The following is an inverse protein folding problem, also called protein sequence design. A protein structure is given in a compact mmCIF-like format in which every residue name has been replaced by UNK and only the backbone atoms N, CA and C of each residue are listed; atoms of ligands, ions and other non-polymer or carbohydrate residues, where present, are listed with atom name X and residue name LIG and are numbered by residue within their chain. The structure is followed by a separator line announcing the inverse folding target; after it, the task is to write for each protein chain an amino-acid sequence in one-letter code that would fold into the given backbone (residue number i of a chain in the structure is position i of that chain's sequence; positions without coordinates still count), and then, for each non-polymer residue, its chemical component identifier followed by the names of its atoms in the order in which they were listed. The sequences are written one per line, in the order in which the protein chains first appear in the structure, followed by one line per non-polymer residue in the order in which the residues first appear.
data_IF_213435697139
#
_entry.id   IF_213435697139
#
_cell.length_a   1.000
_cell.length_b   1.000
_cell.length_c   1.000
_cell.angle_alpha   90.00
_cell.angle_beta   90.00
_cell.angle_gamma   90.00
#
_symmetry.space_group_name_H-M   'P 1'
#
loop_
_entity.id
_entity.type
_entity.pdbx_description
1 polymer ?
#
# COMPACT_ATOMS: atom_id res chain seq x y z
N UNK A 1 23.90 3.88 2.07
CA UNK A 1 23.80 3.51 0.89
C UNK A 1 22.58 2.33 0.84
N UNK A 2 21.64 2.88 1.31
CA UNK A 2 20.33 1.35 0.94
C UNK A 2 20.75 0.94 -0.79
N UNK A 3 21.49 -0.51 -0.61
CA UNK A 3 21.58 -1.33 -1.55
C UNK A 3 19.80 -1.99 -2.20
N UNK A 4 19.69 -0.80 -2.99
CA UNK A 4 18.64 -1.63 -4.12
C UNK A 4 19.10 -2.87 -4.77
N UNK A 5 19.13 -3.60 -3.71
CA UNK A 5 18.86 -5.18 -3.73
C UNK A 5 18.28 -5.52 -4.87
N UNK A 6 18.40 -7.05 -5.08
CA UNK A 6 17.85 -7.60 -6.76
C UNK A 6 16.75 -7.94 -6.64
N UNK A 7 16.15 -8.63 -5.17
CA UNK A 7 14.60 -8.63 -5.12
C UNK A 7 14.03 -6.91 -5.02
N UNK A 8 14.46 -6.32 -5.01
CA UNK A 8 13.60 -5.11 -4.55
C UNK A 8 13.07 -4.22 -6.16
N UNK A 9 14.78 -4.46 -6.86
CA UNK A 9 14.83 -4.56 -8.31
C UNK A 9 13.70 -5.25 -9.22
N UNK A 10 13.42 -6.49 -8.99
CA UNK A 10 12.57 -7.59 -9.57
C UNK A 10 11.11 -7.09 -9.38
N UNK A 11 10.75 -6.48 -8.00
CA UNK A 11 9.62 -6.00 -7.59
C UNK A 11 9.08 -4.86 -8.39
N UNK A 12 10.06 -4.26 -8.67
CA UNK A 12 9.64 -3.01 -9.30
C UNK A 12 9.56 -3.05 -10.32
N UNK A 13 10.11 -3.76 -11.39
CA UNK A 13 10.20 -4.03 -12.41
C UNK A 13 8.94 -5.06 -12.62
N UNK A 14 8.41 -5.67 -11.97
CA UNK A 14 7.37 -6.76 -11.98
C UNK A 14 6.14 -6.12 -13.19
N UNK A 15 5.54 -6.81 -14.55
CA UNK A 15 4.75 -6.32 -14.76
C UNK A 15 3.62 -6.99 -14.26
N UNK A 16 2.52 -5.46 -14.44
CA UNK A 16 1.18 -5.32 -14.01
C UNK A 16 -0.12 -5.00 -15.23
N UNK A 17 0.71 -5.67 -15.93
CA UNK A 17 -0.52 -5.04 -17.32
C UNK A 17 -1.95 -5.47 -17.46
N UNK A 18 -2.58 -6.33 -17.25
CA UNK A 18 -3.64 -6.76 -16.97
C UNK A 18 -4.50 -6.11 -15.83
N UNK A 19 -3.65 -6.15 -14.40
CA UNK A 19 -3.96 -5.57 -12.96
C UNK A 19 -4.17 -4.28 -13.41
N UNK A 20 -3.36 -3.78 -13.70
CA UNK A 20 -3.49 -2.08 -14.32
C UNK A 20 -4.63 -1.85 -15.15
N UNK A 21 -4.77 -2.41 -16.46
CA UNK A 21 -5.81 -2.59 -17.30
C UNK A 21 -7.34 -2.49 -16.53
N UNK A 22 -7.49 -3.53 -16.10
CA UNK A 22 -8.55 -3.74 -15.41
C UNK A 22 -8.89 -2.72 -14.12
N UNK A 23 -8.31 -2.28 -13.40
CA UNK A 23 -7.93 -1.60 -12.19
C UNK A 23 -8.59 -0.19 -13.08
N UNK A 24 -8.03 0.56 -14.04
CA UNK A 24 -7.85 1.67 -15.27
C UNK A 24 -9.66 1.63 -15.51
N UNK A 25 -10.03 0.19 -15.97
CA UNK A 25 -11.57 0.33 -16.37
C UNK A 25 -12.08 0.45 -15.27
N UNK A 26 -11.95 0.06 -13.73
CA UNK A 26 -12.90 0.28 -12.64
C UNK A 26 -13.00 1.43 -11.81
N UNK A 27 -12.27 2.55 -12.04
CA UNK A 27 -11.81 3.85 -11.49
C UNK A 27 -11.74 4.76 -12.44
N UNK A 28 -11.65 4.03 -13.92
CA UNK A 28 -11.83 5.58 -15.06
C UNK A 28 -10.88 6.66 -15.07
N UNK A 29 -9.42 5.71 -14.86
CA UNK A 29 -7.98 6.74 -14.61
C UNK A 29 -7.79 7.08 -15.64
N UNK A 30 -7.02 8.40 -15.63
CA UNK A 30 -5.84 8.68 -16.55
C UNK A 30 -4.79 8.15 -16.79
N UNK A 31 -4.01 7.83 -17.69
CA UNK A 31 -2.84 6.88 -17.78
C UNK A 31 -1.98 7.14 -16.76
N UNK A 32 -1.36 8.53 -16.71
CA UNK A 32 -0.71 9.19 -15.78
C UNK A 32 -0.57 8.33 -14.36
N UNK A 33 -2.20 8.83 -13.61
CA UNK A 33 -1.95 8.41 -12.61
C UNK A 33 -2.45 6.88 -12.33
N UNK A 34 -2.72 6.26 -13.29
CA UNK A 34 -2.36 4.69 -13.15
C UNK A 34 -0.98 4.27 -13.55
N UNK A 35 0.06 4.73 -13.81
CA UNK A 35 1.62 4.70 -13.64
C UNK A 35 1.82 4.71 -12.49
N UNK A 36 1.38 5.99 -11.87
CA UNK A 36 1.93 6.68 -10.59
C UNK A 36 1.00 5.61 -9.55
N UNK A 37 0.13 4.94 -9.75
CA UNK A 37 -0.74 4.29 -8.29
C UNK A 37 -0.07 2.21 -9.03
N UNK A 38 0.12 2.24 -9.25
CA UNK A 38 0.97 0.94 -10.31
C UNK A 38 2.47 1.32 -9.70
N UNK A 39 3.47 2.05 -9.48
CA UNK A 39 4.18 2.24 -9.30
C UNK A 39 4.38 1.81 -7.38
N UNK A 40 3.28 2.71 -7.12
CA UNK A 40 3.62 3.25 -5.38
C UNK A 40 2.69 1.79 -5.00
N UNK A 41 2.13 1.28 -5.51
CA UNK A 41 1.28 -0.59 -5.18
C UNK A 41 3.49 -0.71 -4.73
N UNK A 42 3.87 -1.49 -6.07
CA UNK A 42 5.18 -2.19 -5.86
C UNK A 42 5.76 -1.69 -4.68
N UNK A 43 6.03 0.15 -4.80
CA UNK A 43 7.06 0.57 -3.72
C UNK A 43 6.33 0.01 -2.20
N UNK A 44 5.06 0.24 -1.75
CA UNK A 44 4.52 -0.13 -0.73
C UNK A 44 4.82 -1.46 -0.91
N UNK A 45 4.54 -2.77 -1.34
CA UNK A 45 4.59 -4.18 -0.87
C UNK A 45 6.28 -4.20 -0.89
N UNK A 46 7.07 -3.45 -1.43
CA UNK A 46 8.86 -3.69 -0.96
C UNK A 46 9.21 -2.95 0.46
N UNK A 47 8.30 -2.27 0.73
CA UNK A 47 8.72 -1.36 2.40
C UNK A 47 7.73 -2.46 3.16
N UNK A 48 6.81 -2.81 2.93
CA UNK A 48 6.18 -4.22 3.51
C UNK A 48 6.65 -4.98 3.81
N UNK A 49 7.68 -5.88 3.00
CA UNK A 49 8.25 -7.09 3.23
C UNK A 49 9.77 -7.12 3.85
N UNK A 50 10.19 -5.95 3.96
CA UNK A 50 11.18 -5.46 5.00
C UNK A 50 10.73 -5.07 6.31
N UNK A 51 9.40 -5.11 6.85
CA UNK A 51 9.02 -4.95 8.17
C UNK A 51 8.30 -6.30 8.49
N UNK A 52 9.13 -6.54 9.50
CA UNK A 52 8.80 -7.94 9.99
C UNK A 52 7.86 -7.13 11.77
N UNK A 53 7.18 -8.80 11.70
CA UNK A 53 6.01 -8.42 13.37
C UNK A 53 5.34 -7.28 13.47
N UNK A 54 5.28 -6.34 12.53
CA UNK A 54 4.08 -5.82 12.82
C UNK A 54 3.45 -5.63 11.84
N UNK A 55 1.91 -5.29 11.66
CA UNK A 55 0.89 -4.54 10.76
C UNK A 55 0.94 -3.18 10.08
N UNK A 56 1.10 -3.03 8.88
CA UNK A 56 1.29 -1.73 8.31
C UNK A 56 0.08 -1.74 8.14
N UNK A 57 -0.45 0.22 8.30
CA UNK A 57 -1.66 0.85 7.27
C UNK A 57 -1.12 0.90 6.01
N UNK A 58 -2.57 0.49 5.14
CA UNK A 58 -2.11 0.73 3.87
C UNK A 58 -3.12 1.79 3.33
N UNK A 59 -2.22 2.53 2.69
CA UNK A 59 -3.13 3.90 2.04
C UNK A 59 -4.15 3.34 1.19
N UNK A 60 -4.91 4.24 1.20
CA UNK A 60 -6.73 3.82 0.20
C UNK A 60 -6.60 3.71 -1.39
N UNK A 61 -5.59 4.30 -1.94
CA UNK A 61 -5.19 4.46 -3.51
C UNK A 61 -4.35 3.07 -3.34
N UNK A 62 -3.58 2.72 -2.47
CA UNK A 62 -2.89 1.49 -2.79
C UNK A 62 -3.42 0.36 -2.54
N UNK A 63 -4.12 0.47 -1.46
CA UNK A 63 -5.43 -0.82 -1.15
C UNK A 63 -6.12 -1.40 -2.54
N UNK A 64 -6.82 -0.05 -3.00
CA UNK A 64 -7.73 -0.05 -4.06
C UNK A 64 -7.16 -0.66 -5.29
N UNK A 65 -5.57 -0.90 -5.62
CA UNK A 65 -4.92 -1.63 -6.56
C UNK A 65 -5.19 -3.16 -5.80
N UNK A 66 -4.17 -3.32 -4.99
CA UNK A 66 -3.91 -4.02 -4.01
C UNK A 66 -5.07 -5.48 -4.40
N UNK A 67 -6.58 -4.83 -3.82
CA UNK A 67 -7.36 -5.71 -3.98
C UNK A 67 -7.63 -6.27 -5.92
N UNK A 68 -7.43 -5.46 -6.31
CA UNK A 68 -7.43 -6.00 -7.76
C UNK A 68 -6.87 -7.18 -8.19
N UNK A 69 -5.02 -6.78 -7.61
CA UNK A 69 -4.28 -7.43 -7.61
C UNK A 69 -4.33 -8.95 -7.37
N UNK A 70 -4.86 -8.82 -6.33
CA UNK A 70 -5.42 -10.13 -5.58
C UNK A 70 -6.09 -11.26 -6.28
N UNK A 71 -6.89 -10.31 -7.35
CA UNK A 71 -7.58 -11.12 -7.79
C UNK A 71 -6.82 -12.50 -9.08
N UNK A 72 -5.86 -11.70 -8.96
CA UNK A 72 -4.74 -12.22 -10.24
C UNK A 72 -3.72 -13.24 -9.46
N UNK A 73 -4.06 -14.06 -8.71
CA UNK A 73 -3.96 -14.78 -7.52
C UNK A 73 -2.12 -15.18 -7.94
N UNK A 74 -1.97 -16.01 -9.43
CA UNK A 74 -0.75 -16.18 -10.09
C UNK A 74 0.00 -15.26 -9.96
N UNK A 75 0.20 -14.22 -10.43
CA UNK A 75 0.75 -13.08 -10.76
C UNK A 75 1.27 -12.81 -9.21
N UNK A 76 0.24 -12.66 -8.66
CA UNK A 76 0.19 -11.71 -7.16
C UNK A 76 1.31 -13.05 -6.19
N UNK A 77 1.21 -14.45 -6.21
CA UNK A 77 1.89 -15.52 -5.77
C UNK A 77 3.89 -14.88 -6.67
N UNK A 78 3.79 -14.87 -7.67
CA UNK A 78 4.83 -14.57 -8.67
C UNK A 78 5.71 -13.24 -8.37
N UNK A 79 4.69 -12.57 -7.75
CA UNK A 79 5.29 -11.25 -7.19
C UNK A 79 5.83 -11.02 -5.94
N UNK A 80 5.00 -12.20 -4.95
CA UNK A 80 5.38 -12.29 -3.68
C UNK A 80 6.88 -12.99 -3.36
N UNK A 81 6.78 -13.93 -4.57
CA UNK A 81 8.63 -15.03 -4.70
C UNK A 81 9.61 -13.48 -5.39
N UNK A 82 9.45 -13.17 -5.59
CA UNK A 82 10.51 -11.67 -5.97
C UNK A 82 10.78 -10.90 -4.55
N UNK A 83 9.95 -10.84 -3.54
CA UNK A 83 10.12 -10.48 -2.34
C UNK A 83 10.85 -11.60 -0.55
N UNK A 84 10.47 -12.79 -1.55
CA UNK A 84 11.07 -13.49 -0.19
C UNK A 84 9.96 -14.10 0.57
N UNK A 85 8.59 -14.07 0.39
CA UNK A 85 7.67 -14.04 1.55
C UNK A 85 6.46 -13.59 0.68
N UNK A 86 5.26 -14.13 0.87
CA UNK A 86 4.18 -13.57 1.07
C UNK A 86 3.47 -12.75 1.29
N UNK A 87 2.74 -11.73 1.33
CA UNK A 87 2.39 -10.42 1.98
C UNK A 87 0.81 -10.29 1.83
N UNK A 88 0.65 -11.19 3.16
CA UNK A 88 -0.85 -11.18 3.43
C UNK A 88 -2.04 -9.85 3.43
N UNK A 89 -3.18 -9.45 2.36
CA UNK A 89 -3.83 -9.05 2.81
C UNK A 89 -4.69 -9.03 4.02
N UNK A 90 -5.05 -8.14 4.96
CA UNK A 90 -5.57 -8.33 5.93
C UNK A 90 -6.53 -6.85 5.83
N UNK A 91 -7.87 -7.68 5.58
CA UNK A 91 -9.32 -6.01 5.61
C UNK A 91 -9.44 -5.71 7.25
N UNK A 92 -9.97 -4.70 7.65
CA UNK A 92 -10.34 -3.74 8.58
C UNK A 92 -11.79 -4.36 8.71
N UNK A 93 -11.82 -5.67 9.94
CA UNK A 93 -13.05 -5.87 10.83
C UNK A 93 -14.02 -4.47 11.67
N UNK A 94 -13.86 -3.52 10.99
CA UNK A 94 -14.50 -2.36 11.63
C UNK A 94 -13.83 -0.71 11.88
N UNK A 95 -14.33 -0.04 12.65
CA UNK A 95 -14.25 1.18 13.06
C UNK A 95 -12.65 1.44 13.92
N UNK A 96 -11.43 1.81 13.34
CA UNK A 96 -10.77 1.49 14.62
C UNK A 96 -11.14 2.22 16.14
N UNK A 97 -10.71 2.07 17.32
CA UNK A 97 -10.58 2.65 18.68
C UNK A 97 -9.90 3.24 18.13
N UNK A 98 -10.04 4.60 19.44
CA UNK A 98 -8.89 6.26 19.61
C UNK A 98 -7.53 5.58 19.41
N UNK A 99 -7.21 4.42 20.82
CA UNK A 99 -5.68 4.09 20.31
C UNK A 99 -5.37 3.22 19.04
N UNK A 100 -5.85 2.62 18.39
CA UNK A 100 -5.32 1.72 17.10
C UNK A 100 -5.16 2.70 16.31
N UNK A 101 -6.27 3.90 16.16
CA UNK A 101 -6.23 5.26 15.09
C UNK A 101 -4.75 5.81 15.56
N UNK A 102 -4.21 6.04 16.79
CA UNK A 102 -3.67 6.66 17.20
C UNK A 102 -1.84 5.74 16.42
N UNK A 103 -2.41 4.69 17.30
CA UNK A 103 -0.83 4.35 16.62
C UNK A 103 -0.92 3.52 15.09
N UNK A 104 -2.20 3.62 14.62
CA UNK A 104 -2.01 3.70 13.35
C UNK A 104 -1.10 5.28 12.15
N UNK A 105 -1.45 6.20 12.85
CA UNK A 105 -1.38 7.23 12.15
C UNK A 105 0.88 7.60 12.62
N UNK A 106 1.08 6.57 13.94
CA UNK A 106 2.25 6.33 14.08
C UNK A 106 3.51 5.74 13.23
N UNK A 107 2.39 4.76 13.02
CA UNK A 107 3.04 3.68 12.05
C UNK A 107 3.21 3.49 10.95
N UNK A 108 2.38 5.03 10.21
CA UNK A 108 2.36 5.33 9.02
C UNK A 108 3.20 6.50 8.74
N UNK A 109 3.61 7.55 9.59
CA UNK A 109 4.30 8.38 9.66
C UNK A 109 5.56 7.50 9.94
N UNK A 110 6.43 6.88 10.33
CA UNK A 110 7.25 5.90 10.35
C UNK A 110 7.44 5.60 8.91
N UNK A 111 6.53 4.31 8.13
CA UNK A 111 6.31 4.24 6.89
C UNK A 111 7.11 5.00 5.92
N UNK A 112 6.35 6.64 6.11
CA UNK A 112 6.38 7.64 5.02
C UNK A 112 7.53 7.45 5.44
N UNK A 113 8.81 8.16 6.29
CA UNK A 113 10.12 8.15 6.65
C UNK A 113 11.06 6.92 5.99
N UNK A 114 10.31 5.79 5.98
CA UNK A 114 10.95 4.84 5.34
C UNK A 114 11.17 4.42 4.34
N UNK A 115 9.89 5.34 3.70
CA UNK A 115 9.91 5.81 2.34
C UNK A 115 10.75 6.85 1.72
N UNK A 116 11.21 7.18 2.04
CA UNK A 116 12.01 8.70 1.86
C UNK A 116 13.21 8.11 1.72
N UNK A 117 13.45 7.40 3.52
CA UNK A 117 15.07 6.62 3.28
C UNK A 117 15.40 5.55 2.06
N UNK A 118 14.78 4.82 1.28
CA UNK A 118 14.44 3.58 0.64
C UNK A 118 14.46 4.41 -0.66
N UNK A 119 13.67 4.87 -1.42
CA UNK A 119 13.48 5.23 -2.28
C UNK A 119 14.26 6.98 -2.92
N UNK A 120 14.66 7.70 -2.13
CA UNK A 120 14.97 8.71 -1.90
C UNK A 120 14.13 9.67 -2.80
N UNK A 121 12.76 9.91 -2.42
CA UNK A 121 11.64 10.48 -3.14
C UNK A 121 10.73 11.09 -2.06
N UNK A 122 10.23 12.52 -2.35
CA UNK A 122 9.02 12.36 -1.06
C UNK A 122 7.73 11.64 -1.64
N UNK A 123 7.00 10.50 -0.96
CA UNK A 123 5.73 10.28 -1.27
C UNK A 123 4.48 10.80 -1.90
N UNK A 124 4.16 10.96 -2.83
CA UNK A 124 2.88 11.03 -3.74
C UNK A 124 1.91 11.76 -2.91
N UNK A 125 1.66 12.68 -2.63
CA UNK A 125 0.49 13.40 -1.50
C UNK A 125 -1.18 12.82 -2.44
N UNK A 126 -0.94 12.42 -3.66
CA UNK A 126 -2.60 12.02 -3.93
C UNK A 126 -2.66 10.34 -3.29
N UNK A 127 -1.38 9.67 -3.57
CA UNK A 127 -1.55 8.51 -3.04
C UNK A 127 -1.44 7.95 -1.57
N UNK A 128 -0.12 8.99 -1.39
CA UNK A 128 0.32 8.95 0.67
C UNK A 128 -0.06 10.28 0.90
N UNK A 129 -1.68 10.24 1.58
CA UNK A 129 -1.70 11.59 1.46
C UNK A 129 -1.01 12.11 3.07
N UNK A 130 -0.32 13.40 3.05
CA UNK A 130 0.72 13.83 4.40
C UNK A 130 -0.16 13.94 5.55
N UNK A 131 0.43 13.74 6.65
CA UNK A 131 -0.15 13.69 8.17
C UNK A 131 -1.01 14.59 8.50
N UNK A 132 -0.80 15.53 8.34
CA UNK A 132 -1.65 16.79 8.37
C UNK A 132 -2.70 16.93 7.76
N UNK A 133 -3.04 15.85 6.77
CA UNK A 133 -4.53 16.39 6.00
C UNK A 133 -5.04 14.60 6.66
N UNK A 134 -4.56 14.12 7.78
CA UNK A 134 -5.64 12.73 8.08
C UNK A 134 -6.22 13.38 9.64
N UNK A 135 -7.32 12.69 9.64
CA UNK A 135 -7.88 12.95 11.16
C UNK A 135 -7.19 13.03 12.24
N UNK A 136 -7.18 13.59 13.40
CA UNK A 136 -6.57 13.28 14.52
C UNK A 136 -7.67 11.75 15.26
N UNK A 137 -8.96 12.37 14.75
CA UNK A 137 -9.46 11.42 15.58
C UNK A 137 -10.39 10.09 14.20
N UNK A 138 -10.67 8.77 14.93
CA UNK A 138 -11.07 7.56 14.18
C UNK A 138 -12.15 8.66 13.45
N UNK A 139 -12.69 8.39 11.92
CA UNK A 139 -14.45 8.34 11.75
C UNK A 139 -15.08 7.78 11.75
N UNK A 140 -15.77 8.67 12.20
CA UNK A 140 -17.45 7.78 12.75
C UNK A 140 -17.95 7.10 11.22
N UNK A 141 -18.11 6.10 11.49
CA UNK A 141 -18.37 4.96 10.16
C UNK A 141 -19.59 5.55 10.06
N UNK A 142 -20.19 6.11 8.93
CA UNK A 142 -21.05 5.76 7.74
C UNK A 142 -20.83 4.39 7.17
N UNK A 143 -21.39 3.38 6.85
CA UNK A 143 -20.51 2.38 6.16
C UNK A 143 -20.51 2.21 5.25
N UNK A 144 -19.01 3.56 3.95
CA UNK A 144 -18.51 3.21 3.04
C UNK A 144 -16.84 2.63 3.11
N UNK A 145 -16.74 1.90 3.44
CA UNK A 145 -15.21 1.38 2.78
C UNK A 145 -14.60 2.23 1.71
N UNK A 146 -15.26 3.24 1.37
CA UNK A 146 -14.94 4.10 -0.11
C UNK A 146 -13.69 5.34 1.08
N UNK A 147 -14.15 5.66 2.24
CA UNK A 147 -14.03 6.65 3.04
C UNK A 147 -13.38 6.71 4.07
N UNK A 148 -12.59 5.41 4.23
CA UNK A 148 -11.63 5.17 5.98
C UNK A 148 -9.94 5.76 4.88
N UNK A 149 -9.04 6.04 5.54
CA UNK A 149 -8.12 6.91 5.09
C UNK A 149 -7.20 5.48 5.07
N UNK A 150 -7.14 4.09 5.81
CA UNK A 150 -6.78 3.01 6.34
C UNK A 150 -7.78 2.24 5.92
N UNK A 151 -7.88 1.38 4.65
CA UNK A 151 -8.89 0.37 4.18
C UNK A 151 -8.36 -1.09 5.01
N UNK A 152 -7.04 -1.59 5.02
CA UNK A 152 -6.65 -2.70 5.26
C UNK A 152 -5.29 -2.49 6.22
N UNK A 153 -4.69 -3.43 6.44
CA UNK A 153 -3.58 -3.77 6.93
C UNK A 153 -2.89 -4.95 5.89
N UNK A 154 -1.23 -4.84 6.44
CA UNK A 154 -0.66 -5.68 5.33
C UNK A 154 0.04 -6.54 6.49
N UNK A 155 0.28 -8.07 6.64
CA UNK A 155 1.13 -9.15 7.46
C UNK A 155 1.93 -9.99 6.48
N UNK A 156 3.20 -9.98 7.11
CA UNK A 156 3.84 -11.30 6.37
C UNK A 156 4.19 -12.26 7.26
N UNK A 157 3.97 -13.94 6.90
CA UNK A 157 4.83 -14.74 7.18
C UNK A 157 6.17 -14.57 7.58
#
# INVERSE_FOLDING_TARGET
MAHIDQAMTAALNFPLTHVAARYQQLYDLPHAELLRHERELKRYLVLRSRVRGATLPTPRVVDQLWQVFLLYTRDYARFCDTLGGFIHHVPSDGAPTREEHAENLRRYRELRAFYEETFRETPPADVWPPLEDMPAEPEEREMSWRTSTFSCRADVD
#
